data_IF_231180705911
#
_entry.id   IF_231180705911
#
_cell.length_a   1.000
_cell.length_b   1.000
_cell.length_c   1.000
_cell.angle_alpha   90.00
_cell.angle_beta   90.00
_cell.angle_gamma   90.00
#
_symmetry.space_group_name_H-M   'P 1'
#
loop_
_entity.id
_entity.type
_entity.pdbx_description
1 polymer ?
#
# COMPACT_ATOMS: atom_id res chain seq x y z
N UNK A 1 11.70 -30.99 -0.96
CA UNK A 1 12.22 -30.82 -1.83
C UNK A 1 11.53 -29.91 -2.68
N UNK A 2 11.47 -28.86 -2.55
CA UNK A 2 10.57 -27.44 -3.23
C UNK A 2 10.99 -27.59 -4.51
N UNK A 3 9.96 -27.86 -5.37
CA UNK A 3 9.98 -27.71 -6.63
C UNK A 3 9.84 -26.37 -7.40
N UNK A 4 10.89 -25.96 -7.81
CA UNK A 4 10.94 -24.26 -8.10
C UNK A 4 9.87 -24.55 -9.81
N UNK A 5 8.24 -24.58 -9.30
CA UNK A 5 7.55 -25.14 -10.46
C UNK A 5 7.26 -23.32 -11.23
N UNK A 6 8.19 -23.35 -12.39
CA UNK A 6 8.10 -21.78 -13.52
C UNK A 6 6.46 -21.54 -13.21
N UNK A 7 6.11 -20.82 -13.11
CA UNK A 7 5.02 -20.04 -13.28
C UNK A 7 4.69 -19.85 -14.78
N UNK A 8 3.56 -20.34 -15.54
CA UNK A 8 3.29 -20.58 -16.71
C UNK A 8 2.92 -19.32 -17.90
N UNK A 9 3.49 -18.76 -19.15
CA UNK A 9 3.31 -18.17 -19.87
C UNK A 9 1.99 -18.12 -19.93
N UNK A 10 0.78 -16.98 -19.96
CA UNK A 10 -0.52 -17.34 -20.76
C UNK A 10 -0.15 -17.04 -21.87
N UNK A 11 -1.32 -17.88 -22.51
CA UNK A 11 -1.18 -17.80 -24.18
C UNK A 11 -2.31 -16.45 -24.07
N UNK A 12 -2.02 -15.82 -25.42
CA UNK A 12 -3.02 -14.69 -25.84
C UNK A 12 -4.35 -14.61 -26.07
N UNK A 13 -4.99 -15.63 -25.71
CA UNK A 13 -6.64 -16.45 -24.76
C UNK A 13 -6.56 -17.46 -24.15
N UNK A 14 -7.34 -17.19 -23.11
CA UNK A 14 -7.34 -18.40 -22.25
C UNK A 14 -8.82 -18.40 -22.22
N UNK A 15 -9.56 -19.40 -21.22
CA UNK A 15 -11.04 -19.68 -20.92
C UNK A 15 -11.04 -20.26 -19.75
N UNK A 16 -11.55 -20.06 -18.39
CA UNK A 16 -11.19 -20.37 -17.18
C UNK A 16 -12.15 -22.10 -17.52
N UNK A 17 -11.55 -22.67 -16.83
CA UNK A 17 -12.63 -24.19 -16.88
C UNK A 17 -13.58 -24.44 -16.10
N UNK A 18 -13.89 -23.38 -15.31
CA UNK A 18 -15.41 -24.07 -14.60
C UNK A 18 -16.62 -22.62 -14.74
N UNK A 19 -16.14 -21.70 -14.89
CA UNK A 19 -16.75 -20.14 -15.04
C UNK A 19 -17.02 -20.02 -16.57
N UNK A 20 -16.04 -20.26 -17.52
CA UNK A 20 -15.69 -20.94 -18.79
C UNK A 20 -15.79 -19.32 -19.16
N UNK A 21 -15.70 -18.57 -18.66
CA UNK A 21 -14.93 -16.83 -19.08
C UNK A 21 -14.31 -16.87 -19.54
N UNK A 22 -13.90 -16.18 -20.71
CA UNK A 22 -12.64 -16.00 -21.88
C UNK A 22 -12.05 -14.69 -21.65
N UNK A 23 -11.01 -14.58 -21.37
CA UNK A 23 -9.85 -13.56 -21.35
C UNK A 23 -8.68 -13.42 -22.10
N UNK A 24 -8.36 -12.20 -23.13
CA UNK A 24 -7.70 -11.70 -23.69
C UNK A 24 -6.19 -11.10 -23.07
N UNK A 25 -5.29 -11.70 -23.12
CA UNK A 25 -4.30 -10.93 -22.73
C UNK A 25 -3.57 -9.75 -23.27
N UNK A 26 -3.31 -8.63 -22.63
CA UNK A 26 -3.30 -7.65 -23.61
C UNK A 26 -1.23 -7.92 -22.97
N UNK A 27 -0.82 -7.71 -21.80
CA UNK A 27 0.54 -7.53 -21.44
C UNK A 27 0.28 -7.79 -20.39
N UNK A 28 1.80 -8.46 -20.01
CA UNK A 28 2.15 -8.88 -18.30
C UNK A 28 2.62 -7.11 -17.33
N UNK A 29 2.16 -7.11 -16.43
CA UNK A 29 1.94 -6.24 -15.22
C UNK A 29 3.17 -6.36 -14.28
N UNK A 30 3.10 -7.75 -14.51
CA UNK A 30 4.53 -8.12 -13.45
C UNK A 30 4.33 -9.52 -13.04
N UNK A 31 6.07 -10.31 -12.79
CA UNK A 31 6.19 -11.43 -12.29
C UNK A 31 7.15 -11.42 -10.91
N UNK A 32 6.62 -12.30 -10.22
CA UNK A 32 7.62 -12.50 -8.98
C UNK A 32 7.47 -13.83 -8.56
N UNK A 33 7.91 -14.32 -7.24
CA UNK A 33 8.69 -15.87 -7.10
C UNK A 33 7.25 -16.62 -6.40
N UNK A 34 6.11 -15.55 -6.12
CA UNK A 34 4.80 -16.17 -5.89
C UNK A 34 3.42 -16.30 -7.14
N UNK A 35 4.21 -15.86 -8.16
CA UNK A 35 3.17 -15.53 -9.43
C UNK A 35 3.31 -14.25 -10.32
N UNK A 36 2.49 -14.63 -11.37
CA UNK A 36 2.96 -13.82 -12.27
C UNK A 36 0.90 -12.56 -12.53
N UNK A 37 1.30 -11.49 -12.47
CA UNK A 37 -0.20 -10.67 -13.00
C UNK A 37 -0.22 -10.26 -14.42
N UNK A 38 -0.91 -10.51 -14.80
CA UNK A 38 -1.24 -9.75 -16.15
C UNK A 38 -2.70 -8.89 -16.48
N UNK A 39 -2.75 -8.05 -17.15
CA UNK A 39 -3.66 -7.24 -18.16
C UNK A 39 -4.34 -7.81 -19.11
N UNK A 40 -5.72 -7.88 -19.29
CA UNK A 40 -6.47 -8.45 -19.43
C UNK A 40 -7.56 -7.73 -19.60
N UNK A 41 -8.70 -8.20 -21.11
CA UNK A 41 -9.48 -7.52 -21.24
C UNK A 41 -10.76 -8.89 -21.06
N UNK A 42 -12.22 -8.93 -20.79
CA UNK A 42 -12.94 -9.70 -20.70
C UNK A 42 -14.20 -9.05 -20.77
N UNK A 43 -14.80 -9.59 -21.80
CA UNK A 43 -15.98 -8.63 -22.09
C UNK A 43 -15.92 -6.98 -22.29
N UNK A 44 -14.58 -6.48 -23.10
CA UNK A 44 -14.72 -5.09 -23.00
C UNK A 44 -13.91 -4.71 -21.92
N UNK A 45 -13.80 -4.92 -20.51
CA UNK A 45 -13.76 -4.56 -19.50
C UNK A 45 -12.30 -5.11 -19.17
N UNK A 46 -11.11 -3.90 -18.76
CA UNK A 46 -10.03 -4.65 -18.34
C UNK A 46 -9.96 -5.15 -16.59
N UNK A 47 -9.37 -6.09 -16.62
CA UNK A 47 -8.87 -6.80 -15.22
C UNK A 47 -7.36 -7.13 -15.18
N UNK A 48 -6.91 -7.16 -13.95
CA UNK A 48 -5.83 -8.02 -13.47
C UNK A 48 -6.12 -9.48 -13.82
N UNK A 49 -5.21 -9.99 -13.82
CA UNK A 49 -4.93 -11.79 -13.91
C UNK A 49 -4.18 -12.36 -13.02
N UNK A 50 -4.43 -12.43 -11.98
CA UNK A 50 -3.07 -13.27 -11.18
C UNK A 50 -3.10 -14.72 -11.18
N UNK A 51 -1.82 -15.44 -11.75
CA UNK A 51 -1.63 -17.01 -12.02
C UNK A 51 -0.35 -17.23 -10.72
N UNK A 52 -0.88 -17.95 -9.94
CA UNK A 52 0.15 -18.49 -9.01
C UNK A 52 1.13 -19.98 -9.18
N UNK A 53 2.17 -19.85 -9.13
CA UNK A 53 3.15 -21.23 -8.64
C UNK A 53 2.28 -22.51 -8.45
N UNK A 54 1.68 -21.86 -7.11
CA UNK A 54 1.08 -23.30 -6.20
C UNK A 54 -0.44 -22.70 -5.90
N UNK A 55 -1.65 -23.37 -6.42
CA UNK A 55 -2.84 -23.34 -6.30
C UNK A 55 -3.10 -22.80 -4.72
N UNK A 56 -2.22 -23.22 -3.67
CA UNK A 56 -2.76 -23.03 -2.23
C UNK A 56 -2.56 -21.12 -2.28
N UNK A 57 -1.38 -20.98 -2.56
CA UNK A 57 -0.99 -19.83 -1.97
C UNK A 57 -1.92 -18.40 -2.88
N UNK A 58 -2.65 -18.86 -4.04
CA UNK A 58 -3.77 -18.04 -4.65
C UNK A 58 -5.07 -18.49 -3.75
N UNK A 59 -5.23 -19.32 -3.41
CA UNK A 59 -6.68 -19.43 -2.60
C UNK A 59 -6.34 -18.77 -1.36
N UNK A 60 -5.39 -18.57 -0.68
CA UNK A 60 -5.32 -17.85 0.46
C UNK A 60 -5.08 -16.61 0.71
N UNK A 61 -4.48 -16.01 -0.81
CA UNK A 61 -4.86 -14.42 -1.36
C UNK A 61 -6.47 -14.60 -1.73
N UNK A 62 -6.53 -15.15 -2.28
CA UNK A 62 -8.12 -14.78 -1.91
C UNK A 62 -9.30 -15.29 -1.13
N UNK A 63 -8.97 -15.83 -0.35
CA UNK A 63 -9.36 -15.61 0.84
C UNK A 63 -9.11 -14.53 1.61
N UNK A 64 -8.11 -13.86 1.67
CA UNK A 64 -7.67 -12.80 2.76
C UNK A 64 -8.67 -11.58 1.52
N UNK A 65 -8.69 -11.63 0.42
CA UNK A 65 -9.17 -10.53 -0.23
C UNK A 65 -10.65 -10.72 0.12
N UNK A 66 -11.36 -11.63 -0.20
CA UNK A 66 -12.44 -11.65 0.26
C UNK A 66 -13.00 -11.24 1.52
N UNK A 67 -11.91 -11.47 2.78
CA UNK A 67 -12.55 -11.21 3.82
C UNK A 67 -12.47 -9.51 4.11
N UNK A 68 -11.32 -8.51 3.47
CA UNK A 68 -11.38 -7.38 3.11
C UNK A 68 -12.53 -6.63 2.48
N UNK A 69 -13.24 -7.44 1.81
CA UNK A 69 -14.19 -6.99 0.76
C UNK A 69 -16.16 -7.52 1.38
N UNK A 70 -15.93 -8.25 2.77
CA UNK A 70 -17.39 -8.47 3.25
C UNK A 70 -17.73 -7.39 4.11
N UNK A 71 -17.38 -6.52 4.80
CA UNK A 71 -17.65 -5.69 5.06
C UNK A 71 -18.01 -4.22 4.67
N UNK A 72 -19.21 -4.16 5.52
CA UNK A 72 -20.30 -2.81 5.22
C UNK A 72 -19.60 -1.26 4.78
N UNK A 73 -18.47 -0.93 5.04
CA UNK A 73 -17.59 0.44 5.34
C UNK A 73 -17.06 0.30 3.58
N UNK A 74 -18.32 1.35 2.98
CA UNK A 74 -17.98 0.89 0.99
C UNK A 74 -17.42 2.59 1.27
N UNK A 75 -16.70 3.26 2.23
CA UNK A 75 -15.89 4.50 2.59
C UNK A 75 -14.18 4.62 2.38
N UNK A 76 -14.23 3.30 2.51
CA UNK A 76 -12.39 2.82 2.36
C UNK A 76 -12.29 1.16 1.46
N UNK A 77 -12.11 1.71 0.63
CA UNK A 77 -11.51 0.44 -0.42
C UNK A 77 -10.44 0.58 -0.16
N UNK A 78 -9.90 -0.64 0.22
CA UNK A 78 -8.24 -1.31 0.67
C UNK A 78 -7.68 -2.08 -0.26
N UNK A 79 -8.01 -2.90 -1.00
CA UNK A 79 -8.34 -3.70 -1.99
C UNK A 79 -8.70 -3.58 -3.27
N UNK A 80 -8.50 -3.99 -4.74
CA UNK A 80 -8.84 -4.26 -5.68
C UNK A 80 -10.29 -5.08 -5.74
N UNK A 81 -11.03 -4.89 -6.35
CA UNK A 81 -12.48 -6.20 -6.35
C UNK A 81 -11.95 -7.35 -6.69
N UNK A 82 -12.18 -8.27 -6.36
CA UNK A 82 -12.24 -10.06 -6.84
C UNK A 82 -12.99 -9.91 -7.57
N UNK A 83 -13.49 -10.37 -8.84
CA UNK A 83 -14.33 -10.27 -9.81
C UNK A 83 -14.17 -11.74 -10.10
N UNK A 84 -13.21 -12.80 -10.30
CA UNK A 84 -13.85 -14.00 -10.63
C UNK A 84 -12.09 -15.07 -9.78
N UNK A 85 -12.73 -16.13 -9.70
CA UNK A 85 -11.80 -17.23 -9.27
C UNK A 85 -12.12 -18.56 -9.90
N UNK A 86 -11.10 -19.10 -10.38
CA UNK A 86 -11.52 -20.33 -12.18
C UNK A 86 -9.29 -20.79 -11.88
N UNK A 87 -9.70 -22.36 -12.58
CA UNK A 87 -8.13 -22.46 -13.20
C UNK A 87 -8.39 -22.62 -14.59
N UNK A 88 -7.27 -23.16 -15.22
CA UNK A 88 -6.84 -23.14 -16.64
C UNK A 88 -5.72 -24.14 -16.71
N UNK A 89 -6.07 -24.65 -17.74
CA UNK A 89 -5.32 -25.87 -18.23
C UNK A 89 -4.56 -24.98 -19.43
N UNK A 90 -3.19 -25.54 -18.92
CA UNK A 90 -1.85 -24.67 -19.38
C UNK A 90 -0.80 -25.78 -19.77
N UNK A 91 -0.15 -26.30 -20.55
CA UNK A 91 1.22 -26.78 -20.54
C UNK A 91 0.87 -28.14 -19.59
N UNK A 92 0.03 -29.09 -19.89
CA UNK A 92 -0.78 -30.37 -19.13
C UNK A 92 -0.95 -30.52 -17.86
N UNK A 93 -0.93 -29.02 -17.64
CA UNK A 93 -0.79 -28.63 -15.65
C UNK A 93 -2.74 -27.97 -15.61
N UNK A 94 -3.39 -28.06 -14.52
CA UNK A 94 -4.29 -27.47 -14.24
C UNK A 94 -3.40 -26.11 -13.08
N UNK A 95 -4.01 -25.02 -13.04
CA UNK A 95 -2.98 -23.74 -12.71
C UNK A 95 -4.56 -22.94 -11.95
N UNK A 96 -4.61 -22.96 -10.92
CA UNK A 96 -5.58 -21.64 -10.06
C UNK A 96 -5.40 -20.18 -10.71
N UNK A 97 -5.90 -19.52 -11.33
CA UNK A 97 -5.71 -17.81 -11.03
C UNK A 97 -7.12 -17.27 -10.16
N UNK A 98 -7.21 -15.84 -10.37
CA UNK A 98 -8.32 -14.93 -9.82
C UNK A 98 -7.97 -13.94 -10.75
N UNK A 99 -8.63 -13.00 -11.29
CA UNK A 99 -9.60 -11.73 -11.81
C UNK A 99 -9.49 -10.92 -10.70
N UNK A 100 -9.14 -9.67 -10.96
CA UNK A 100 -9.80 -8.60 -10.32
C UNK A 100 -9.95 -7.47 -11.23
N UNK A 101 -10.09 -6.34 -9.99
CA UNK A 101 -10.13 -5.13 -10.45
C UNK A 101 -8.59 -4.26 -11.25
N UNK A 102 -8.92 -3.77 -12.24
CA UNK A 102 -7.43 -3.44 -12.86
C UNK A 102 -7.63 -2.11 -12.30
N UNK A 103 -6.49 -1.59 -11.43
CA UNK A 103 -5.97 -0.67 -10.91
C UNK A 103 -5.46 0.55 -12.10
N UNK A 104 -5.98 1.61 -13.00
CA UNK A 104 -5.24 2.08 -13.34
C UNK A 104 -4.46 3.62 -12.35
N UNK A 105 -3.22 3.33 -12.32
CA UNK A 105 -2.75 4.24 -11.43
C UNK A 105 -0.59 3.98 -11.99
N UNK A 106 -0.39 4.38 -11.29
CA UNK A 106 1.04 4.36 -10.97
C UNK A 106 1.68 3.35 -9.66
N UNK A 107 2.85 2.86 -9.53
CA UNK A 107 3.25 2.44 -8.05
C UNK A 107 3.37 3.89 -7.07
N UNK A 108 3.62 3.84 -5.80
CA UNK A 108 4.04 4.85 -4.74
C UNK A 108 5.01 5.86 -4.90
N UNK A 109 6.18 4.61 -5.38
CA UNK A 109 7.48 5.45 -5.53
C UNK A 109 7.60 6.46 -6.58
N UNK A 110 6.67 5.85 -7.49
CA UNK A 110 7.18 6.40 -9.26
C UNK A 110 5.85 7.66 -8.62
N UNK A 111 4.72 7.70 -8.32
CA UNK A 111 3.79 8.88 -8.13
C UNK A 111 4.84 10.15 -6.94
N UNK A 112 5.55 9.47 -5.76
CA UNK A 112 6.37 10.54 -5.30
C UNK A 112 7.40 11.35 -6.07
N UNK A 113 8.37 10.13 -6.54
CA UNK A 113 8.76 10.48 -7.74
C UNK A 113 8.60 11.67 -8.47
N UNK A 114 7.95 11.87 -9.68
CA UNK A 114 6.81 12.60 -10.08
C UNK A 114 6.36 13.85 -9.61
N UNK A 115 5.40 13.95 -8.43
CA UNK A 115 5.04 14.70 -7.56
C UNK A 115 5.62 15.35 -6.67
N UNK A 116 6.96 14.91 -5.73
CA UNK A 116 7.16 15.82 -4.77
C UNK A 116 6.87 15.10 -3.76
N UNK A 117 8.54 14.99 -2.86
CA UNK A 117 7.65 14.46 -1.42
C UNK A 117 6.80 15.13 -0.32
N UNK A 118 6.11 16.31 -0.98
CA UNK A 118 5.04 17.20 0.19
C UNK A 118 3.79 15.69 -0.17
N UNK A 119 3.59 14.77 -0.97
CA UNK A 119 2.97 14.28 -1.21
C UNK A 119 2.66 13.02 -0.20
N UNK A 120 4.04 12.60 0.59
CA UNK A 120 4.23 11.71 1.22
C UNK A 120 3.34 11.36 2.48
N UNK A 121 3.01 12.66 2.92
CA UNK A 121 2.33 12.80 4.79
C UNK A 121 0.81 12.22 3.98
N UNK A 122 0.14 12.98 3.38
CA UNK A 122 -1.09 12.64 2.73
C UNK A 122 -1.28 10.98 2.27
N UNK A 123 -0.25 10.70 1.66
CA UNK A 123 -0.43 9.43 0.77
C UNK A 123 -0.62 8.39 2.39
N UNK A 124 0.49 8.48 2.79
CA UNK A 124 0.63 7.88 4.52
C UNK A 124 -0.45 7.62 5.18
N UNK A 125 -1.70 8.78 5.30
CA UNK A 125 -2.75 8.76 5.70
C UNK A 125 -3.59 8.18 5.34
N UNK A 126 -3.82 7.60 4.17
CA UNK A 126 -4.54 7.17 3.47
C UNK A 126 -4.27 6.13 3.59
N UNK A 127 -2.94 5.20 3.71
CA UNK A 127 -2.32 4.32 4.12
C UNK A 127 -2.69 3.37 4.99
N UNK A 128 -2.63 4.32 6.05
CA UNK A 128 -3.14 4.24 7.95
C UNK A 128 -4.28 3.87 7.86
N UNK A 129 -5.75 4.54 7.10
CA UNK A 129 -7.07 4.53 7.04
C UNK A 129 -7.39 2.89 6.37
N UNK A 130 -6.42 2.37 5.46
CA UNK A 130 -7.05 0.78 4.65
C UNK A 130 -6.07 0.07 5.69
N UNK A 131 -4.80 0.15 6.34
CA UNK A 131 -4.43 -0.85 7.13
C UNK A 131 -5.34 -0.84 8.39
N UNK A 132 -6.33 0.16 8.74
CA UNK A 132 -7.08 0.23 9.80
C UNK A 132 -7.83 -0.69 10.10
N UNK A 133 -8.41 -0.74 8.07
CA UNK A 133 -9.49 -1.63 8.13
C UNK A 133 -8.93 -3.07 8.25
N UNK A 134 -7.79 -3.44 7.65
CA UNK A 134 -7.35 -4.23 7.57
C UNK A 134 -7.08 -5.36 8.64
N UNK A 135 -6.69 -4.33 9.57
CA UNK A 135 -6.44 -4.71 11.31
C UNK A 135 -7.73 -4.87 11.37
N UNK A 136 -8.69 -4.11 11.62
CA UNK A 136 -9.73 -4.22 12.07
C UNK A 136 -10.60 -5.96 11.81
N UNK A 137 -9.94 -6.21 10.86
CA UNK A 137 -10.36 -7.92 10.20
C UNK A 137 -9.79 -8.73 10.58
N UNK A 138 -8.88 -8.27 11.24
CA UNK A 138 -7.76 -9.79 11.64
C UNK A 138 -6.80 -9.83 11.37
N UNK A 139 -6.57 -9.28 10.32
CA UNK A 139 -5.36 -9.40 9.03
C UNK A 139 -4.37 -8.37 9.40
N UNK A 140 -2.90 -8.52 8.91
CA UNK A 140 -1.65 -7.73 8.70
C UNK A 140 -1.12 -7.67 7.14
N UNK A 141 -0.96 -7.09 6.46
CA UNK A 141 -0.53 -6.85 5.35
C UNK A 141 0.84 -7.60 4.85
N UNK A 142 1.97 -7.57 5.55
CA UNK A 142 2.87 -8.08 5.87
C UNK A 142 4.18 -7.73 5.21
N UNK A 143 3.62 -7.81 3.96
CA UNK A 143 4.82 -7.35 2.76
C UNK A 143 4.66 -5.96 2.11
N UNK A 144 4.23 -4.96 3.53
CA UNK A 144 4.26 -3.59 2.95
C UNK A 144 5.44 -2.78 2.72
N UNK A 145 5.49 -2.58 1.14
CA UNK A 145 6.81 -1.75 0.20
C UNK A 145 6.28 -1.20 -0.73
N UNK A 146 6.91 0.07 -1.61
CA UNK A 146 6.05 0.63 -2.22
C UNK A 146 5.48 0.28 -3.48
N UNK A 147 6.14 -1.16 -4.00
CA UNK A 147 5.53 -1.87 -4.86
C UNK A 147 4.11 -2.52 -5.03
N UNK A 148 3.87 -2.60 -4.05
CA UNK A 148 2.63 -3.15 -3.36
C UNK A 148 1.57 -2.24 -3.03
N UNK A 149 1.78 -1.15 -3.45
CA UNK A 149 0.62 0.49 -3.16
C UNK A 149 0.70 0.85 -4.73
N UNK A 150 -0.09 1.35 -4.92
CA UNK A 150 -0.65 1.67 -6.42
C UNK A 150 -1.25 3.75 -5.95
N UNK A 151 -1.18 4.61 -7.09
CA UNK A 151 -1.71 5.53 -6.39
C UNK A 151 -2.88 5.70 -7.85
N UNK A 152 -4.30 5.64 -7.82
CA UNK A 152 -5.07 5.44 -8.84
C UNK A 152 -4.93 7.20 -9.54
N UNK A 153 -5.10 6.91 -10.58
CA UNK A 153 -4.76 8.18 -11.71
C UNK A 153 -6.38 9.34 -11.57
N UNK A 154 -7.39 8.50 -11.43
CA UNK A 154 -8.84 8.78 -11.56
C UNK A 154 -8.82 10.28 -9.83
N UNK A 155 -8.67 9.50 -9.06
CA UNK A 155 -8.57 10.22 -7.61
C UNK A 155 -7.68 10.30 -6.73
N UNK A 156 -6.39 9.80 -7.32
CA UNK A 156 -5.20 9.64 -5.81
C UNK A 156 -5.36 9.42 -4.80
N UNK A 157 -6.03 8.31 -4.77
CA UNK A 157 -5.88 7.52 -3.76
C UNK A 157 -5.18 6.26 -3.91
N UNK A 158 -4.82 6.18 -2.27
CA UNK A 158 -3.88 4.39 -3.03
C UNK A 158 -4.65 3.40 -2.51
N UNK A 159 -4.25 2.19 -2.65
CA UNK A 159 -4.79 1.21 -2.91
C UNK A 159 -3.51 0.06 -2.37
N UNK A 160 -3.71 -1.10 -1.92
CA UNK A 160 -3.08 -2.31 -1.63
C UNK A 160 -3.09 -2.90 -2.77
N UNK A 161 -1.58 -3.52 -3.27
CA UNK A 161 -2.02 -4.49 -4.09
C UNK A 161 -1.28 -5.80 -3.44
N UNK A 162 -1.35 -7.20 -4.11
CA UNK A 162 -0.30 -8.39 -3.93
C UNK A 162 -0.73 -8.49 -2.50
N UNK A 163 -1.73 -9.56 -2.45
CA UNK A 163 -2.23 -10.06 -1.05
C UNK A 163 -1.46 -11.28 -0.31
N UNK A 164 -0.22 -11.66 -1.53
CA UNK A 164 0.43 -12.91 -0.94
C UNK A 164 0.73 -13.02 0.60
N UNK A 165 1.78 -11.73 0.89
CA UNK A 165 1.76 -11.66 2.03
C UNK A 165 0.84 -11.82 3.16
N UNK A 166 -0.30 -11.21 3.23
CA UNK A 166 -1.19 -11.35 3.85
C UNK A 166 -1.17 -12.22 5.02
N UNK A 167 -1.71 -11.74 6.37
CA UNK A 167 -1.51 -13.36 7.11
C UNK A 167 -2.19 -12.82 8.40
N UNK A 168 -2.67 -13.94 9.47
CA UNK A 168 -3.95 -13.34 9.98
C UNK A 168 -3.11 -13.45 11.60
N UNK A 169 -3.47 -12.26 12.17
CA UNK A 169 -3.22 -11.99 13.42
C UNK A 169 -2.64 -12.86 14.28
N UNK A 170 -1.67 -12.91 14.77
CA UNK A 170 -0.83 -13.93 15.83
C UNK A 170 -0.23 -14.84 15.20
N UNK A 171 -0.43 -14.95 13.83
CA UNK A 171 0.78 -16.05 13.25
C UNK A 171 1.77 -14.94 12.73
N UNK A 172 2.66 -16.10 12.21
CA UNK A 172 4.10 -16.23 11.53
C UNK A 172 3.80 -15.14 10.28
N UNK A 173 4.19 -13.70 10.08
CA UNK A 173 4.44 -13.47 8.66
C UNK A 173 5.86 -14.20 7.95
N UNK A 174 5.31 -14.49 6.79
CA UNK A 174 5.74 -15.59 6.09
C UNK A 174 6.58 -14.76 4.57
N UNK A 175 5.98 -13.94 4.06
CA UNK A 175 6.45 -12.93 3.19
C UNK A 175 6.82 -11.72 3.69
N UNK A 176 7.84 -11.27 3.06
CA UNK A 176 8.81 -9.91 3.57
C UNK A 176 9.34 -9.44 2.76
N UNK A 177 9.86 -8.56 2.52
CA UNK A 177 11.10 -7.30 2.16
C UNK A 177 11.90 -7.16 2.75
N UNK A 178 13.21 -7.80 3.32
CA UNK A 178 13.95 -7.64 4.56
C UNK A 178 14.31 -5.90 4.52
N UNK A 179 13.96 -5.02 3.84
CA UNK A 179 14.12 -3.77 3.82
C UNK A 179 13.35 -3.10 4.45
N UNK A 180 12.04 -3.49 4.41
CA UNK A 180 10.77 -3.24 5.35
C UNK A 180 10.62 -3.90 6.69
N UNK A 181 11.53 -5.24 6.64
CA UNK A 181 10.74 -5.97 7.87
C UNK A 181 11.88 -5.70 8.79
N UNK A 182 10.63 -5.72 10.28
CA UNK A 182 11.77 -5.12 11.67
C UNK A 182 12.01 -6.17 11.97
N UNK A 183 12.02 -7.22 12.18
CA UNK A 183 13.08 -8.22 12.60
C UNK A 183 14.53 -7.99 11.92
N UNK A 184 14.66 -7.49 10.53
CA UNK A 184 16.13 -7.24 10.27
C UNK A 184 16.37 -5.69 10.31
N UNK A 185 15.61 -4.94 11.04
CA UNK A 185 15.88 -3.86 11.54
C UNK A 185 16.24 -4.49 13.35
N UNK A 186 16.09 -5.06 14.19
CA UNK A 186 15.64 -5.78 15.18
C UNK A 186 15.13 -4.81 16.13
N UNK A 187 14.21 -4.57 15.32
CA UNK A 187 13.00 -3.71 15.99
C UNK A 187 11.31 -4.65 16.87
N UNK A 188 11.43 -6.07 16.65
CA UNK A 188 10.69 -7.17 17.06
C UNK A 188 10.94 -8.05 16.12
N UNK A 189 9.86 -9.03 16.33
CA UNK A 189 9.90 -10.40 15.71
C UNK A 189 8.69 -10.04 14.68
N UNK A 190 8.67 -11.30 13.78
CA UNK A 190 7.89 -11.28 12.35
C UNK A 190 6.25 -12.26 12.64
N UNK A 191 5.91 -11.47 14.00
CA UNK A 191 4.54 -11.96 14.42
C UNK A 191 3.49 -10.92 13.37
N UNK A 192 2.60 -11.64 12.89
CA UNK A 192 1.48 -10.67 12.43
C UNK A 192 0.39 -9.98 13.06
N UNK A 193 0.41 -8.85 13.73
CA UNK A 193 0.74 -7.88 14.32
C UNK A 193 0.32 -6.20 13.87
N UNK A 194 -0.62 -5.39 14.49
CA UNK A 194 -0.48 -3.75 13.49
C UNK A 194 0.85 -3.85 13.39
N UNK A 195 1.78 -3.34 14.47
CA UNK A 195 2.99 -2.62 14.68
C UNK A 195 3.63 -3.28 13.68
N UNK A 196 3.76 -4.81 13.31
CA UNK A 196 4.48 -4.90 12.19
C UNK A 196 4.53 -4.32 11.06
N UNK A 197 2.95 -3.97 10.43
CA UNK A 197 2.71 -3.03 9.41
C UNK A 197 3.13 -1.55 9.68
N UNK A 198 2.84 -1.09 10.51
CA UNK A 198 3.13 0.32 11.10
C UNK A 198 4.44 0.72 10.86
N UNK A 199 5.89 -0.39 11.57
CA UNK A 199 7.10 -0.41 11.19
C UNK A 199 7.00 -0.57 10.03
N UNK A 200 7.10 -1.10 8.89
CA UNK A 200 7.35 -1.31 7.51
C UNK A 200 6.77 0.25 6.77
N UNK A 201 5.54 0.68 7.58
CA UNK A 201 5.16 2.07 7.16
C UNK A 201 5.90 3.51 7.02
N UNK A 202 6.21 2.98 8.37
CA UNK A 202 7.51 4.18 8.97
C UNK A 202 8.67 4.17 8.41
N UNK A 203 9.17 2.87 7.69
CA UNK A 203 10.70 2.96 7.15
C UNK A 203 10.23 3.46 6.17
N UNK A 204 9.35 3.00 5.21
CA UNK A 204 8.75 3.39 4.13
C UNK A 204 8.56 4.80 3.84
N UNK A 205 7.64 5.39 4.71
CA UNK A 205 7.73 7.10 4.88
C UNK A 205 9.35 7.60 5.04
N UNK A 206 10.12 6.88 5.92
CA UNK A 206 11.83 7.90 5.47
C UNK A 206 12.03 7.16 4.08
N UNK A 207 12.24 5.95 3.77
CA UNK A 207 12.04 5.81 2.28
C UNK A 207 11.90 6.89 1.07
N UNK A 208 10.87 7.12 0.89
CA UNK A 208 10.29 8.23 0.24
C UNK A 208 10.36 9.59 0.23
N UNK A 209 10.55 10.14 1.32
CA UNK A 209 11.03 11.27 1.43
C UNK A 209 12.57 11.54 1.85
N UNK A 210 13.23 10.27 1.45
CA UNK A 210 14.68 10.97 1.39
C UNK A 210 15.33 10.49 -0.34
N UNK A 211 16.88 11.39 -0.56
CA UNK A 211 17.20 11.12 -1.46
C UNK A 211 17.80 9.65 -1.59
N UNK A 212 18.23 9.30 -2.52
CA UNK A 212 18.79 7.57 -2.99
C UNK A 212 20.10 7.57 -2.14
N UNK A 213 20.64 8.74 -2.13
CA UNK A 213 22.62 8.86 -1.53
C UNK A 213 22.07 8.32 -0.23
N UNK A 214 21.45 9.24 0.44
CA UNK A 214 20.95 9.10 1.90
C UNK A 214 20.18 7.86 2.57
N UNK A 215 19.35 7.73 1.60
CA UNK A 215 18.91 6.00 1.79
C UNK A 215 19.62 4.79 1.59
N UNK A 216 20.46 4.97 0.55
CA UNK A 216 21.68 3.70 -0.01
C UNK A 216 22.28 4.04 1.32
N UNK A 217 23.14 4.62 2.31
CA UNK A 217 24.02 4.70 3.61
C UNK A 217 23.34 4.44 5.13
N UNK A 218 21.76 4.41 5.23
CA UNK A 218 21.33 3.88 6.29
C UNK A 218 21.01 2.43 5.68
N UNK A 219 21.07 1.44 4.87
CA UNK A 219 21.40 0.18 4.84
C UNK A 219 22.46 -0.89 4.49
N UNK A 220 23.15 -0.07 5.75
CA UNK A 220 24.17 -0.62 6.23
C UNK A 220 24.05 -1.58 7.32
N UNK A 221 24.94 -3.23 6.79
CA UNK A 221 24.51 -3.62 8.23
C UNK A 221 25.48 -3.92 9.44
N UNK A 222 25.09 -4.34 10.37
CA UNK A 222 23.62 -4.54 11.17
C UNK A 222 23.01 -3.36 10.89
N UNK A 223 21.29 -3.34 10.28
CA UNK A 223 20.40 -2.47 10.04
C UNK A 223 20.02 -1.67 11.30
N UNK A 224 19.64 -0.70 12.03
CA UNK A 224 19.79 -0.03 13.26
C UNK A 224 18.27 0.74 12.90
N UNK A 225 17.56 1.18 13.78
CA UNK A 225 16.64 1.83 14.07
C UNK A 225 17.05 3.57 13.82
N UNK A 226 18.35 3.22 14.85
CA UNK A 226 19.12 4.65 15.35
C UNK A 226 19.18 5.64 14.12
N UNK A 227 19.76 4.52 12.49
CA UNK A 227 20.09 5.45 11.74
C UNK A 227 18.67 5.71 10.74
N UNK A 228 17.74 5.59 11.20
CA UNK A 228 16.41 6.39 10.37
C UNK A 228 15.94 7.39 11.01
N UNK A 229 16.10 7.02 12.61
CA UNK A 229 16.16 8.31 13.96
C UNK A 229 16.89 9.62 13.11
N UNK A 230 18.13 9.41 12.93
CA UNK A 230 18.81 10.53 12.57
C UNK A 230 19.03 11.14 11.18
N UNK A 231 18.31 10.01 9.94
CA UNK A 231 17.24 10.73 8.82
C UNK A 231 16.58 11.81 8.96
N UNK A 232 15.57 11.02 9.80
CA UNK A 232 14.38 12.41 9.65
C UNK A 232 14.27 13.39 11.01
N UNK A 233 15.57 13.54 11.66
CA UNK A 233 16.29 14.71 12.60
C UNK A 233 16.81 15.54 11.46
N UNK A 234 17.37 14.87 10.31
CA UNK A 234 18.17 15.79 9.56
C UNK A 234 17.48 15.69 7.89
N UNK A 235 16.41 15.91 8.00
CA UNK A 235 15.28 15.75 7.13
C UNK A 235 14.07 16.65 7.36
N UNK A 236 13.81 17.84 7.05
CA UNK A 236 12.90 19.18 7.16
C UNK A 236 11.29 18.54 7.15
N UNK A 237 11.70 18.07 5.93
CA UNK A 237 10.21 17.33 5.57
C UNK A 237 9.44 16.20 6.46
N UNK A 238 10.43 15.80 7.05
CA UNK A 238 10.27 14.28 8.22
C UNK A 238 10.31 14.62 9.67
N UNK A 239 10.98 15.86 9.56
CA UNK A 239 11.08 16.38 10.83
C UNK A 239 9.68 16.94 11.76
N UNK A 240 8.51 16.96 11.37
CA UNK A 240 7.69 17.46 11.90
C UNK A 240 6.88 16.32 12.24
N UNK A 241 6.97 15.27 11.65
CA UNK A 241 6.72 13.41 11.85
C UNK A 241 7.56 12.97 12.58
N UNK A 242 8.42 13.09 13.35
CA UNK A 242 9.19 12.39 13.86
C UNK A 242 9.05 11.63 15.16
N UNK A 243 8.07 12.50 16.01
CA UNK A 243 7.37 11.38 17.12
C UNK A 243 6.37 10.16 16.23
N UNK A 244 5.34 10.67 15.21
CA UNK A 244 4.79 9.33 14.98
C UNK A 244 5.32 8.09 14.29
N UNK A 245 6.45 8.57 13.35
CA UNK A 245 8.18 7.96 13.19
C UNK A 245 8.50 7.11 13.96
N UNK A 246 8.97 7.52 14.52
CA UNK A 246 9.59 6.83 16.05
C UNK A 246 8.86 5.90 16.93
N UNK A 247 7.83 6.51 17.39
CA UNK A 247 6.58 5.86 18.44
C UNK A 247 6.71 4.10 17.28
N UNK A 248 6.34 4.34 16.02
CA UNK A 248 5.80 3.29 15.25
C UNK A 248 7.21 2.32 14.70
N UNK A 249 8.66 2.81 14.80
CA UNK A 249 9.85 1.81 15.29
C UNK A 249 10.05 1.31 16.37
N UNK A 250 8.95 1.96 17.43
CA UNK A 250 9.10 1.05 18.89
C UNK A 250 7.89 0.45 18.94
N UNK A 251 6.76 0.05 18.13
CA UNK A 251 5.85 -0.65 18.61
C UNK A 251 4.85 0.32 19.40
N UNK A 252 4.98 1.18 19.52
CA UNK A 252 4.12 2.17 20.58
C UNK A 252 2.98 2.47 20.33
N UNK A 253 2.39 1.63 18.87
CA UNK A 253 0.89 2.24 18.94
C UNK A 253 0.28 1.12 18.55
N UNK A 254 -1.05 1.09 19.21
CA UNK A 254 -1.89 -0.01 19.62
C UNK A 254 -2.54 -0.71 17.92
N UNK A 255 -2.48 0.67 17.34
CA UNK A 255 -3.05 0.23 15.98
C UNK A 255 -3.10 1.33 14.93
N UNK A 256 -3.37 1.01 13.68
CA UNK A 256 -2.91 2.21 12.57
C UNK A 256 -3.82 3.50 12.75
N UNK A 257 -5.21 3.57 13.27
CA UNK A 257 -6.17 4.43 13.93
C UNK A 257 -5.22 5.36 14.45
N UNK A 258 -4.68 4.88 15.99
CA UNK A 258 -4.26 5.73 16.55
C UNK A 258 -2.84 6.63 15.54
N UNK A 259 -2.16 5.98 15.15
CA UNK A 259 -0.82 6.38 14.38
C UNK A 259 -1.25 7.33 13.63
N UNK A 260 -2.72 7.17 12.49
CA UNK A 260 -3.39 8.08 11.89
C UNK A 260 -3.57 9.42 12.12
N UNK A 261 -4.06 9.34 13.46
CA UNK A 261 -4.43 10.71 14.54
C UNK A 261 -3.62 11.35 14.52
N UNK A 262 -2.15 10.94 15.30
CA UNK A 262 -1.13 11.90 15.59
C UNK A 262 -0.87 12.00 13.90
N UNK A 263 -0.45 11.59 13.00
CA UNK A 263 -0.46 12.01 11.58
C UNK A 263 -1.08 13.00 11.08
N UNK A 264 -2.28 13.21 11.10
CA UNK A 264 -3.67 14.50 10.86
C UNK A 264 -3.60 15.20 12.17
N UNK A 265 -3.34 15.57 12.88
CA UNK A 265 -3.11 16.49 14.19
C UNK A 265 -1.67 17.49 13.47
N UNK A 266 -0.91 16.41 13.21
CA UNK A 266 0.46 17.47 12.84
C UNK A 266 0.46 17.99 11.07
N UNK A 267 -0.75 17.43 10.05
CA UNK A 267 -0.71 18.49 9.11
C UNK A 267 -1.86 19.05 9.14
N UNK A 268 -2.54 19.90 10.01
CA UNK A 268 -3.81 20.02 10.20
C UNK A 268 -3.02 21.18 10.79
N UNK A 269 -2.37 20.92 12.41
CA UNK A 269 -1.40 21.94 12.36
C UNK A 269 -0.92 22.64 11.88
N UNK A 270 -0.35 22.39 10.86
CA UNK A 270 0.96 23.05 9.97
C UNK A 270 -0.20 23.86 8.62
N UNK A 271 -1.56 23.33 8.47
CA UNK A 271 -2.87 24.17 7.42
C UNK A 271 -2.94 25.43 8.08
N UNK A 272 -2.87 25.36 9.54
CA UNK A 272 -3.51 26.54 10.57
C UNK A 272 -2.15 27.57 10.66
N UNK A 273 -1.15 26.93 11.07
CA UNK A 273 -0.16 28.06 11.07
C UNK A 273 0.21 28.50 9.95
N UNK A 274 -0.03 28.30 8.77
CA UNK A 274 0.51 28.48 7.25
C UNK A 274 -0.52 29.91 7.03
N UNK A 275 -2.02 29.60 7.46
CA UNK A 275 -3.41 30.54 7.03
C UNK A 275 -2.83 31.33 8.31
N UNK A 276 -2.54 31.43 9.61
CA UNK A 276 -2.14 32.40 10.26
C UNK A 276 -0.92 33.66 9.83
N UNK A 277 0.41 33.00 9.54
CA UNK A 277 1.06 33.91 8.53
C UNK A 277 0.52 34.15 7.34
N UNK A 278 -0.03 34.20 6.87
CA UNK A 278 -0.91 34.31 5.52
C UNK A 278 -1.78 35.80 5.91
N UNK A 279 -2.60 35.21 6.84
CA UNK A 279 -2.95 36.49 7.31
C UNK A 279 -2.72 37.74 8.13
N UNK A 280 -1.37 37.30 8.78
CA UNK A 280 -0.39 38.53 9.04
C UNK A 280 0.66 39.23 8.17
N UNK A 281 0.28 38.68 7.19
CA UNK A 281 1.68 39.31 5.91
C UNK A 281 0.38 39.76 4.60
N UNK A 282 0.00 41.18 4.64
CA UNK A 282 -0.50 41.86 3.45
C UNK A 282 1.15 42.05 2.72
N UNK A 283 1.37 41.25 1.75
CA UNK A 283 2.46 41.85 0.84
C UNK A 283 2.61 40.89 -0.73
N UNK A 284 1.52 41.09 -1.68
CA UNK A 284 1.79 40.77 -3.18
C UNK A 284 2.79 39.46 -2.90
N UNK A 285 1.83 38.69 -4.10
CA UNK A 285 2.32 37.98 -5.03
C UNK A 285 2.91 36.41 -4.53
N UNK A 286 1.72 35.36 -4.08
CA UNK A 286 2.25 33.99 -4.71
C UNK A 286 0.80 32.86 -4.47
N UNK A 287 -0.05 33.13 -4.86
CA UNK A 287 -1.52 32.99 -4.89
C UNK A 287 -1.90 31.30 -5.17
N UNK A 288 -0.82 30.73 -6.09
CA UNK A 288 -1.67 29.66 -6.72
C UNK A 288 -1.06 28.01 -6.11
N UNK A 289 -0.13 27.67 -5.53
CA UNK A 289 -0.05 26.50 -5.15
C UNK A 289 -0.55 26.61 -4.02
N UNK A 290 -0.82 27.51 -2.67
CA UNK A 290 -1.84 26.62 -1.24
C UNK A 290 -3.27 26.69 -1.86
N UNK A 291 -3.73 27.10 -3.06
CA UNK A 291 -4.81 27.34 -3.28
C UNK A 291 -5.23 25.75 -3.67
N UNK A 292 -4.46 25.14 -4.31
CA UNK A 292 -4.81 23.68 -5.10
C UNK A 292 -4.49 22.70 -3.16
N UNK A 293 -4.21 22.95 -2.56
CA UNK A 293 -3.60 22.30 -1.22
C UNK A 293 -5.41 22.29 -0.04
N UNK A 294 -5.50 23.59 -0.52
CA UNK A 294 -6.25 23.88 0.65
C UNK A 294 -7.93 23.39 -0.07
N UNK A 295 -7.52 23.23 -1.51
CA UNK A 295 -9.07 23.00 -1.95
C UNK A 295 -9.21 21.25 -1.73
N UNK A 296 -7.58 20.44 -2.11
CA UNK A 296 -8.00 19.04 -2.38
C UNK A 296 -8.25 18.83 -0.58
N UNK A 297 -7.72 19.45 0.69
CA UNK A 297 -8.17 19.44 1.99
C UNK A 297 -9.61 19.32 2.37
N UNK A 298 -9.96 20.60 1.67
CA UNK A 298 -11.87 20.59 1.72
C UNK A 298 -12.37 19.59 1.12
N UNK A 299 -12.11 19.03 0.21
CA UNK A 299 -12.58 17.98 -0.77
C UNK A 299 -12.79 16.66 0.58
N UNK A 300 -11.43 16.37 0.89
CA UNK A 300 -10.91 15.52 1.90
C UNK A 300 -12.13 15.63 2.94
N UNK A 301 -12.02 16.61 3.80
CA UNK A 301 -13.21 17.23 4.80
C UNK A 301 -14.43 17.14 4.51
N UNK A 302 -15.10 17.55 3.30
CA UNK A 302 -16.33 17.54 2.63
C UNK A 302 -16.59 15.97 2.67
N UNK A 303 -15.58 15.50 2.13
CA UNK A 303 -16.34 13.74 1.48
C UNK A 303 -16.64 13.14 2.74
N UNK A 304 -15.91 13.38 4.12
CA UNK A 304 -15.37 12.65 5.45
C UNK A 304 -16.89 13.60 5.98
N UNK A 305 -17.35 14.67 5.50
CA UNK A 305 -18.26 15.25 6.41
C UNK A 305 -20.15 14.80 6.12
N UNK A 306 -19.55 14.74 4.72
CA UNK A 306 -20.75 14.24 4.00
C UNK A 306 -21.17 12.65 4.23
N UNK A 307 -19.87 11.57 4.01
CA UNK A 307 -20.06 10.27 4.98
C UNK A 307 -20.50 10.22 5.84
N UNK A 308 -20.40 11.42 6.90
CA UNK A 308 -21.17 11.61 8.43
C UNK A 308 -22.64 11.35 8.32
N UNK A 309 -22.75 12.37 7.20
CA UNK A 309 -24.51 12.70 7.87
C UNK A 309 -25.42 11.53 6.22
N UNK A 310 -24.24 10.65 5.96
CA UNK A 310 -25.82 10.06 5.10
C UNK A 310 -25.40 7.89 5.68
#
# INVERSE_FOLDING_TARGET
>A
MSFNRAIPKLPPQFRGKWNQKTYHVLRELGRGANGAVYLVSQDGVRRAVKIGAEGMDILMEVHALKSVQQGRDARVTVAPLLCDVDDLYIDGRSCTFYAMEYLDGERLDQFVQRTGTDWVPVLIIQLLARLAVLHQRGWVFGDLKPENVIVTRADSQVRLIDFGGVTKHGCAVRQFTEEYDRAAWHAGDRRAEPAYDLFSLAVMTVRLASSPEVWKSSRTEPRQTSLLCDIIRNNDSLYPFRVPLIKAFHGQYAGAEEMKSDMLAIVQGRTTAVQQKKASGSGSSGIWIGGLFVASMLLLAGTLYYAWMM
#
